data_IF_595880887481
#
_entry.id   IF_595880887481
#
_cell.length_a   1.000
_cell.length_b   1.000
_cell.length_c   1.000
_cell.angle_alpha   90.00
_cell.angle_beta   90.00
_cell.angle_gamma   90.00
#
_symmetry.space_group_name_H-M   'P 1'
#
loop_
_entity.id
_entity.type
_entity.pdbx_description
1 polymer ?
#
# COMPACT_ATOMS: atom_id res chain seq x y z
N UNK A 1 -3.88 -1.06 -0.39
CA UNK A 1 -4.73 -1.78 -1.18
C UNK A 1 -5.68 -0.40 -1.86
N UNK A 2 -5.65 0.24 -2.82
CA UNK A 2 -6.29 1.08 -3.69
C UNK A 2 -7.20 0.26 -4.94
N UNK A 3 -8.19 -0.05 -4.54
CA UNK A 3 -9.12 -0.56 -5.81
C UNK A 3 -8.91 -1.09 -6.89
N UNK A 4 -8.66 -2.27 -7.03
CA UNK A 4 -9.34 -3.07 -8.38
C UNK A 4 -10.95 -3.37 -8.35
N UNK A 5 -11.31 -2.26 -9.68
CA UNK A 5 -12.44 -2.67 -10.24
C UNK A 5 -12.26 -2.52 -11.80
N UNK A 6 -12.70 -3.96 -12.17
CA UNK A 6 -12.53 -4.27 -13.77
C UNK A 6 -14.13 -4.14 -14.43
N UNK A 7 -14.35 -3.14 -13.74
CA UNK A 7 -15.40 -2.10 -14.84
C UNK A 7 -15.52 -1.21 -15.66
N UNK A 8 -15.00 -1.46 -16.95
CA UNK A 8 -14.99 -0.16 -18.05
C UNK A 8 -16.27 0.74 -17.89
N UNK A 9 -16.62 1.61 -16.85
CA UNK A 9 -17.19 3.14 -17.17
C UNK A 9 -16.66 3.86 -15.98
N UNK A 10 -15.39 5.28 -16.06
CA UNK A 10 -15.76 6.03 -15.43
C UNK A 10 -16.60 7.50 -15.69
N UNK A 11 -18.18 6.98 -15.23
CA UNK A 11 -18.94 8.08 -15.62
C UNK A 11 -19.47 9.23 -14.92
N UNK A 12 -17.86 9.08 -13.99
CA UNK A 12 -18.78 9.87 -12.89
C UNK A 12 -17.06 11.15 -12.62
N UNK A 13 -16.75 11.55 -13.11
CA UNK A 13 -15.86 12.26 -13.40
C UNK A 13 -14.52 11.88 -12.26
N UNK A 14 -14.67 10.22 -11.46
CA UNK A 14 -13.37 10.06 -10.53
C UNK A 14 -12.22 9.58 -11.03
N UNK A 15 -11.04 10.64 -10.94
CA UNK A 15 -10.05 10.10 -10.97
C UNK A 15 -8.87 8.65 -9.78
N UNK A 16 -8.51 8.54 -10.10
CA UNK A 16 -7.41 7.21 -9.16
C UNK A 16 -6.10 7.13 -9.95
N UNK A 17 -5.24 6.62 -9.44
CA UNK A 17 -4.15 5.93 -9.46
C UNK A 17 -3.62 4.98 -9.06
N UNK A 18 -3.57 3.59 -9.58
CA UNK A 18 -3.41 2.57 -9.47
C UNK A 18 -2.10 1.92 -9.50
N UNK A 19 -1.30 1.67 -8.23
CA UNK A 19 0.00 1.32 -8.44
C UNK A 19 0.40 -0.35 -8.40
N UNK A 20 1.83 -0.02 -9.69
CA UNK A 20 2.25 -1.55 -9.23
C UNK A 20 3.63 -1.02 -7.80
N UNK A 21 3.75 -1.64 -6.79
CA UNK A 21 4.44 -1.14 -5.42
C UNK A 21 5.93 -1.92 -5.54
N UNK A 22 6.50 -2.68 -6.45
CA UNK A 22 7.59 -3.38 -5.99
C UNK A 22 8.68 -1.82 -5.75
N UNK A 23 8.63 -0.97 -7.04
CA UNK A 23 9.42 0.04 -7.40
C UNK A 23 9.75 1.08 -6.13
N UNK A 24 8.61 1.27 -5.33
CA UNK A 24 8.90 1.93 -4.57
C UNK A 24 7.99 2.15 -3.35
N UNK A 25 7.64 3.08 -2.65
CA UNK A 25 6.56 3.75 -1.53
C UNK A 25 5.32 4.45 -1.71
N UNK A 26 4.63 4.41 -0.76
CA UNK A 26 3.45 5.18 -1.16
C UNK A 26 3.77 7.10 -1.15
N UNK A 27 4.98 7.30 -0.63
CA UNK A 27 5.19 8.97 -0.27
C UNK A 27 5.29 9.19 -1.90
N UNK A 28 6.16 8.76 -2.71
CA UNK A 28 6.73 9.40 -4.09
C UNK A 28 4.92 9.00 -5.15
N UNK A 29 3.72 8.25 -4.92
CA UNK A 29 2.77 8.35 -5.52
C UNK A 29 1.93 9.60 -4.86
N UNK A 30 2.51 9.71 -3.51
CA UNK A 30 1.50 10.54 -2.84
C UNK A 30 1.50 12.05 -3.33
N UNK A 31 2.86 12.28 -3.15
CA UNK A 31 3.47 13.60 -3.88
C UNK A 31 2.91 13.60 -5.42
N UNK A 32 3.11 12.79 -6.60
CA UNK A 32 2.75 13.00 -7.69
C UNK A 32 0.64 13.12 -7.23
N UNK A 33 0.16 12.57 -6.64
CA UNK A 33 -1.11 12.95 -6.82
C UNK A 33 -1.59 14.06 -5.80
N UNK A 34 -0.85 14.41 -4.76
CA UNK A 34 -1.37 16.13 -4.67
C UNK A 34 -0.64 17.24 -5.42
N UNK A 35 0.49 17.17 -6.44
CA UNK A 35 0.74 18.19 -7.49
C UNK A 35 0.06 18.17 -8.79
N UNK A 36 -0.32 16.58 -9.29
CA UNK A 36 -1.92 16.61 -9.99
C UNK A 36 -2.55 17.39 -9.76
N UNK A 37 -2.97 17.34 -8.55
CA UNK A 37 -4.15 17.82 -8.41
C UNK A 37 -4.53 19.17 -8.25
N UNK A 38 -2.95 19.73 -7.69
CA UNK A 38 -3.23 20.97 -7.30
C UNK A 38 -2.93 21.55 -8.59
N UNK A 39 -2.22 20.78 -9.45
CA UNK A 39 -1.93 21.91 -11.12
C UNK A 39 -3.21 21.83 -12.19
N UNK A 40 -3.99 20.81 -11.76
CA UNK A 40 -5.01 20.60 -12.39
C UNK A 40 -6.25 21.20 -11.68
N UNK A 41 -6.40 22.23 -10.80
CA UNK A 41 -7.22 22.97 -10.08
C UNK A 41 -6.08 24.68 -10.26
N UNK A 42 -5.21 24.61 -10.59
CA UNK A 42 -4.49 25.89 -10.52
C UNK A 42 -4.26 26.31 -11.75
N UNK A 43 -3.81 25.38 -12.43
CA UNK A 43 -3.71 26.00 -14.08
C UNK A 43 -3.83 25.26 -15.03
N UNK A 44 -5.33 25.23 -15.08
CA UNK A 44 -6.73 24.25 -16.16
C UNK A 44 -5.70 24.45 -17.34
N UNK A 45 -5.11 24.03 -17.91
CA UNK A 45 -4.96 23.68 -19.54
C UNK A 45 -5.97 23.37 -20.71
N UNK A 46 -7.34 23.17 -19.89
CA UNK A 46 -8.29 23.00 -20.85
C UNK A 46 -9.38 23.72 -20.15
N UNK A 47 -11.07 23.65 -20.85
CA UNK A 47 -12.08 24.30 -20.00
C UNK A 47 -13.12 23.26 -21.14
N UNK A 48 -13.82 23.09 -20.00
CA UNK A 48 -15.56 22.53 -21.01
C UNK A 48 -15.89 22.98 -22.15
N UNK A 49 -15.64 22.58 -22.92
CA UNK A 49 -16.25 23.29 -24.39
C UNK A 49 -15.58 23.66 -25.22
N UNK A 50 -14.21 23.73 -24.83
CA UNK A 50 -12.89 23.94 -25.48
C UNK A 50 -13.00 23.35 -26.97
N UNK A 51 -13.08 23.93 -27.55
CA UNK A 51 -12.65 23.22 -28.78
C UNK A 51 -11.47 23.02 -29.78
N UNK A 52 -11.43 21.20 -29.85
CA UNK A 52 -10.00 21.06 -30.13
C UNK A 52 -9.92 21.45 -31.08
N UNK A 53 -8.42 21.63 -31.61
CA UNK A 53 -7.59 21.78 -33.08
C UNK A 53 -7.44 20.51 -33.87
N UNK A 54 -8.23 19.68 -34.41
CA UNK A 54 -8.56 18.33 -34.70
C UNK A 54 -7.13 18.25 -35.32
N UNK A 55 -6.43 19.18 -36.47
CA UNK A 55 -5.28 19.56 -36.98
C UNK A 55 -3.85 19.20 -36.50
N UNK A 56 -4.20 19.64 -35.12
CA UNK A 56 -3.10 19.35 -33.79
C UNK A 56 -3.18 17.99 -33.24
N UNK A 57 -4.25 17.11 -33.58
CA UNK A 57 -4.26 16.20 -32.75
C UNK A 57 -3.23 14.71 -33.39
N UNK A 58 -2.29 14.57 -32.43
CA UNK A 58 -1.62 13.58 -33.16
C UNK A 58 -2.32 12.42 -33.53
N UNK A 59 -1.74 11.32 -34.42
CA UNK A 59 -2.25 10.13 -34.61
C UNK A 59 -2.12 9.11 -33.75
N UNK A 60 -3.42 8.70 -33.15
CA UNK A 60 -3.42 7.83 -32.60
C UNK A 60 -3.58 6.30 -32.71
N UNK A 61 -2.34 5.40 -32.59
CA UNK A 61 -2.20 3.84 -32.89
C UNK A 61 -2.38 3.08 -32.08
N UNK A 62 -3.56 2.32 -32.99
CA UNK A 62 -4.54 0.89 -32.02
C UNK A 62 -2.84 -0.34 -31.87
N UNK A 63 -3.08 -0.40 -30.21
CA UNK A 63 -1.89 -1.98 -30.30
C UNK A 63 -2.37 -3.07 -30.98
N UNK A 64 -2.09 -3.61 -32.23
CA UNK A 64 -2.60 -5.07 -32.34
C UNK A 64 -2.29 -5.92 -31.87
N UNK A 65 -2.31 -6.93 -31.11
CA UNK A 65 -2.01 -7.81 -30.71
C UNK A 65 -2.22 -9.34 -31.09
N UNK A 66 -1.37 -10.47 -31.50
CA UNK A 66 -1.60 -11.76 -32.46
C UNK A 66 -1.81 -13.00 -30.84
N UNK A 67 -3.17 -13.12 -31.26
CA UNK A 67 -3.35 -14.03 -30.02
C UNK A 67 -3.38 -15.30 -30.88
N UNK A 68 -2.35 -16.72 -30.05
CA UNK A 68 -3.01 -17.88 -30.77
C UNK A 68 -3.96 -18.45 -29.29
N UNK A 69 -4.28 -19.59 -29.65
CA UNK A 69 -5.18 -20.46 -28.77
C UNK A 69 -4.70 -20.88 -27.11
N UNK A 70 -3.59 -20.99 -27.07
CA UNK A 70 -2.74 -21.13 -25.96
C UNK A 70 -3.09 -19.68 -24.84
N UNK A 71 -2.62 -18.78 -25.81
CA UNK A 71 -2.39 -17.29 -25.18
C UNK A 71 -4.16 -17.14 -24.33
N UNK A 72 -5.03 -17.53 -25.61
CA UNK A 72 -6.61 -16.96 -25.33
C UNK A 72 -6.85 -18.03 -24.19
N UNK A 73 -6.61 -19.39 -23.55
CA UNK A 73 -6.84 -19.59 -22.75
C UNK A 73 -6.06 -19.47 -21.62
N UNK A 74 -4.67 -18.92 -21.70
CA UNK A 74 -4.44 -18.75 -20.55
C UNK A 74 -4.83 -17.27 -19.83
N UNK A 75 -5.10 -15.93 -21.10
CA UNK A 75 -5.76 -14.81 -20.84
C UNK A 75 -7.28 -15.21 -19.84
N UNK A 76 -8.27 -15.95 -20.71
CA UNK A 76 -9.27 -16.83 -20.00
C UNK A 76 -8.97 -17.31 -18.53
N UNK A 77 -8.27 -17.73 -18.27
CA UNK A 77 -7.82 -18.42 -16.96
C UNK A 77 -7.43 -17.38 -15.65
N UNK A 78 -6.52 -16.67 -16.43
CA UNK A 78 -6.19 -15.35 -15.49
C UNK A 78 -7.12 -14.27 -15.21
N UNK A 79 -8.32 -14.03 -15.85
CA UNK A 79 -9.02 -13.70 -16.07
C UNK A 79 -10.31 -14.33 -14.96
N UNK A 80 -10.69 -15.57 -15.15
CA UNK A 80 -11.58 -16.40 -14.40
C UNK A 80 -10.68 -16.11 -12.81
N UNK A 81 -9.72 -16.32 -12.31
CA UNK A 81 -8.50 -16.14 -11.22
C UNK A 81 -8.53 -14.96 -10.83
N UNK A 82 -8.90 -13.75 -11.30
CA UNK A 82 -8.72 -12.36 -11.20
C UNK A 82 -10.12 -12.12 -10.58
N UNK A 83 -11.60 -12.36 -11.06
CA UNK A 83 -12.54 -12.07 -10.46
C UNK A 83 -13.04 -13.08 -9.42
N UNK A 84 -12.51 -14.24 -9.16
CA UNK A 84 -12.62 -15.54 -7.74
C UNK A 84 -11.82 -14.65 -7.01
N UNK A 85 -10.56 -14.18 -7.19
CA UNK A 85 -9.62 -13.67 -5.90
C UNK A 85 -10.39 -11.98 -5.55
N UNK A 86 -11.04 -11.42 -6.45
CA UNK A 86 -11.83 -10.27 -6.00
C UNK A 86 -12.48 -10.32 -5.10
N UNK A 87 -13.70 -11.54 -5.37
CA UNK A 87 -15.16 -12.10 -4.68
C UNK A 87 -14.78 -11.67 -3.44
N UNK A 88 -13.61 -12.26 -2.78
CA UNK A 88 -13.41 -12.81 -1.55
C UNK A 88 -12.81 -11.43 -0.64
N UNK A 89 -12.74 -9.93 -1.58
CA UNK A 89 -12.09 -8.69 -0.80
C UNK A 89 -13.79 -7.99 -0.15
N UNK A 90 -13.50 -7.86 0.79
CA UNK A 90 -14.45 -7.16 2.31
C UNK A 90 -13.23 -6.00 2.09
N UNK A 91 -14.26 -4.54 1.81
CA UNK A 91 -13.82 -3.31 1.62
C UNK A 91 -14.97 -2.48 2.31
N UNK A 92 -14.87 -1.53 3.32
CA UNK A 92 -15.73 -0.39 3.90
C UNK A 92 -15.10 0.60 4.17
N UNK A 93 -15.10 1.81 4.10
CA UNK A 93 -14.83 2.75 4.66
C UNK A 93 -15.79 3.47 5.89
N UNK A 94 -15.20 3.81 7.21
CA UNK A 94 -15.59 4.27 7.88
C UNK A 94 -15.28 5.70 7.92
N UNK A 95 -16.15 7.07 8.22
CA UNK A 95 -15.72 8.33 8.53
C UNK A 95 -16.30 8.87 9.56
N UNK A 96 -15.03 9.39 10.79
CA UNK A 96 -15.63 9.73 12.02
C UNK A 96 -15.46 11.55 12.47
N UNK A 97 -16.84 11.74 11.92
CA UNK A 97 -16.26 13.43 11.72
C UNK A 97 -16.18 14.15 13.35
N UNK A 98 -16.88 13.38 14.43
CA UNK A 98 -16.18 14.36 15.75
C UNK A 98 -14.84 14.18 16.19
N UNK A 99 -14.18 12.89 15.96
CA UNK A 99 -12.88 13.15 16.04
C UNK A 99 -11.43 12.98 14.94
N UNK A 100 -11.37 14.58 15.54
CA UNK A 100 -10.53 15.14 14.80
C UNK A 100 -9.51 15.27 15.40
N UNK A 101 -8.31 15.58 14.00
CA UNK A 101 -6.85 15.98 14.45
C UNK A 101 -6.86 17.24 15.13
N UNK A 102 -7.28 18.35 15.63
CA UNK A 102 -7.35 19.13 16.24
C UNK A 102 -8.05 18.78 17.86
N UNK A 103 -8.94 17.81 17.48
CA UNK A 103 -9.04 17.74 19.02
C UNK A 103 -8.02 16.59 20.09
N UNK A 104 -7.93 15.71 19.04
CA UNK A 104 -6.75 14.82 19.89
C UNK A 104 -5.63 15.44 20.42
N UNK A 105 -5.05 16.34 19.41
CA UNK A 105 -3.90 17.21 19.60
C UNK A 105 -4.30 18.37 20.89
N UNK A 106 -5.80 18.66 20.90
CA UNK A 106 -5.88 19.95 22.43
C UNK A 106 -5.73 18.60 23.40
N UNK A 107 -6.11 17.17 23.45
CA UNK A 107 -5.69 16.56 24.45
C UNK A 107 -4.84 16.38 24.37
N UNK A 108 -3.39 16.51 23.99
CA UNK A 108 -2.02 16.30 23.57
C UNK A 108 -1.60 15.07 23.35
N UNK A 109 -2.55 14.52 22.29
CA UNK A 109 -2.25 13.14 22.10
C UNK A 109 -1.38 12.82 20.71
N UNK A 110 -1.18 11.99 19.95
CA UNK A 110 -0.92 11.38 18.45
C UNK A 110 -1.98 10.93 18.18
N UNK A 111 -2.49 11.76 16.94
CA UNK A 111 -3.48 11.60 16.09
C UNK A 111 -3.12 9.62 15.64
N UNK A 112 -2.25 9.35 15.04
CA UNK A 112 -1.87 8.23 14.67
C UNK A 112 -1.65 6.91 16.18
N UNK A 113 -1.23 7.73 16.98
CA UNK A 113 -1.77 6.58 18.27
C UNK A 113 -2.76 6.47 18.71
N UNK A 114 -3.62 7.07 18.19
CA UNK A 114 -5.70 7.14 18.63
C UNK A 114 -5.80 6.01 17.88
N UNK A 115 -5.71 6.26 16.21
CA UNK A 115 -6.39 5.29 15.28
C UNK A 115 -5.80 3.94 15.51
N UNK A 116 -4.04 3.90 15.89
CA UNK A 116 -3.58 2.53 15.95
C UNK A 116 -4.39 1.50 17.05
N UNK A 117 -4.87 2.40 18.13
CA UNK A 117 -5.18 2.17 19.35
C UNK A 117 -7.07 1.59 19.47
N UNK A 118 -7.32 2.40 18.47
CA UNK A 118 -8.63 2.41 18.17
C UNK A 118 -9.18 0.87 17.08
N UNK A 119 -8.13 0.82 16.43
CA UNK A 119 -7.69 -0.76 15.72
C UNK A 119 -7.27 -1.55 16.18
N UNK A 120 -6.54 -1.45 17.77
CA UNK A 120 -6.57 -2.60 18.36
C UNK A 120 -7.29 -3.32 19.61
N UNK A 121 -8.69 -2.12 19.69
CA UNK A 121 -9.60 -2.49 20.65
C UNK A 121 -10.59 -2.63 20.00
N UNK A 122 -10.52 -2.63 18.30
CA UNK A 122 -11.37 -3.08 17.77
C UNK A 122 -11.52 -4.29 16.90
N UNK A 123 -10.53 -4.75 16.88
CA UNK A 123 -9.81 -6.36 16.94
C UNK A 123 -10.27 -7.06 17.96
N UNK A 124 -9.71 -6.49 19.74
CA UNK A 124 -9.76 -7.24 20.99
C UNK A 124 -11.23 -7.12 21.02
N UNK A 125 -11.92 -6.22 20.69
CA UNK A 125 -13.61 -6.53 20.94
C UNK A 125 -14.43 -7.00 20.04
N UNK A 126 -13.33 -7.78 19.17
CA UNK A 126 -14.31 -8.86 17.96
C UNK A 126 -14.06 -10.14 18.61
N UNK A 127 -12.65 -10.40 18.60
CA UNK A 127 -12.08 -11.76 18.10
C UNK A 127 -11.42 -12.22 20.08
N UNK A 128 -11.33 -11.24 21.22
CA UNK A 128 -10.75 -11.68 22.20
C UNK A 128 -9.51 -11.33 22.93
N UNK A 129 -8.53 -11.02 21.98
CA UNK A 129 -7.18 -11.05 21.47
C UNK A 129 -6.23 -10.21 21.24
N UNK A 130 -4.98 -9.75 21.40
CA UNK A 130 -3.88 -9.28 20.87
C UNK A 130 -2.99 -10.05 19.74
N UNK A 131 -2.78 -9.95 18.47
CA UNK A 131 -2.28 -10.14 17.61
C UNK A 131 -1.30 -8.80 16.45
N UNK A 132 0.24 -9.64 16.15
CA UNK A 132 1.08 -9.02 15.79
C UNK A 132 0.63 -8.25 14.77
N UNK A 133 0.73 -6.71 14.66
CA UNK A 133 -0.17 -5.51 13.80
C UNK A 133 1.60 -5.45 12.98
N UNK A 134 0.85 -5.08 11.48
CA UNK A 134 2.00 -4.21 11.14
C UNK A 134 1.92 -2.83 10.65
N UNK A 135 2.64 -1.89 11.07
CA UNK A 135 2.46 -0.55 10.57
C UNK A 135 3.89 0.16 9.76
N UNK A 136 3.33 0.03 8.56
CA UNK A 136 4.16 1.44 7.77
C UNK A 136 5.15 2.24 8.76
N UNK A 137 6.34 2.84 8.37
CA UNK A 137 7.37 3.63 8.76
C UNK A 137 8.32 4.18 7.94
N UNK A 138 8.30 5.14 7.57
CA UNK A 138 9.30 5.71 6.02
C UNK A 138 10.55 5.86 7.16
N UNK A 139 11.63 4.95 5.99
CA UNK A 139 13.21 5.51 6.31
C UNK A 139 13.28 6.49 5.73
N UNK A 140 12.87 7.02 4.48
CA UNK A 140 13.58 7.60 3.34
C UNK A 140 14.35 9.08 3.80
N UNK A 141 14.50 9.55 5.03
CA UNK A 141 15.35 10.36 5.35
C UNK A 141 16.83 9.62 5.44
N UNK A 142 16.92 8.30 4.90
CA UNK A 142 18.23 7.49 5.43
C UNK A 142 18.94 7.17 3.46
N UNK A 143 20.00 7.28 2.86
CA UNK A 143 19.77 6.88 1.49
C UNK A 143 19.36 5.17 0.77
N UNK A 144 18.77 5.82 -0.21
CA UNK A 144 17.69 4.44 -0.30
C UNK A 144 16.73 3.83 0.81
N UNK A 145 16.88 4.33 1.64
CA UNK A 145 15.82 4.50 2.63
C UNK A 145 14.15 4.08 1.78
N UNK A 146 13.83 2.61 2.57
CA UNK A 146 12.15 2.56 2.13
C UNK A 146 11.22 2.59 3.30
N UNK A 147 10.63 1.20 4.02
CA UNK A 147 10.14 1.16 5.35
C UNK A 147 10.46 0.24 6.45
N UNK A 148 10.40 0.84 7.49
CA UNK A 148 10.29 -0.17 8.44
C UNK A 148 8.67 -0.63 9.08
N UNK A 149 8.79 -1.63 9.80
CA UNK A 149 7.33 -1.85 10.76
C UNK A 149 8.05 -0.99 12.06
N UNK A 150 6.87 0.04 12.33
CA UNK A 150 6.55 0.49 13.70
C UNK A 150 6.09 -0.51 14.52
N UNK A 151 7.36 -0.85 15.92
CA UNK A 151 7.30 -1.21 17.07
C UNK A 151 6.19 0.04 18.17
N UNK A 152 6.87 -0.26 19.42
CA UNK A 152 5.79 0.01 20.61
C UNK A 152 6.55 2.14 20.36
N UNK A 153 7.45 2.20 19.70
CA UNK A 153 7.91 3.09 19.59
C UNK A 153 8.33 3.52 18.59
N UNK A 154 7.50 4.51 17.61
CA UNK A 154 7.41 5.55 16.80
C UNK A 154 8.71 6.16 15.80
N UNK A 155 9.25 6.65 17.10
CA UNK A 155 10.80 7.48 16.98
C UNK A 155 12.01 6.23 16.60
N UNK A 156 12.18 5.13 16.90
CA UNK A 156 12.91 4.42 16.44
C UNK A 156 13.07 4.01 15.55
N UNK A 157 11.78 3.12 15.06
CA UNK A 157 11.54 2.96 13.59
C UNK A 157 11.83 3.81 12.25
N UNK A 158 11.46 5.36 12.95
CA UNK A 158 11.78 5.89 11.78
C UNK A 158 13.54 6.82 11.83
N UNK A 159 13.92 6.45 12.92
CA UNK A 159 15.60 6.67 12.57
C UNK A 159 16.25 5.10 12.27
N UNK A 160 15.64 4.35 12.07
CA UNK A 160 16.00 3.07 11.31
C UNK A 160 16.61 1.79 12.61
N UNK A 161 16.04 2.32 14.00
CA UNK A 161 16.29 1.20 14.80
C UNK A 161 15.20 0.60 15.27
N UNK A 162 14.07 0.50 14.30
CA UNK A 162 13.26 -0.52 14.14
C UNK A 162 14.10 -2.06 13.89
N UNK A 163 13.75 -3.31 14.66
CA UNK A 163 14.19 -4.92 14.46
C UNK A 163 14.10 -5.61 13.58
N UNK A 164 12.28 -5.09 12.68
CA UNK A 164 12.02 -6.25 11.56
C UNK A 164 13.06 -6.55 10.51
N UNK A 165 13.56 -5.65 9.96
CA UNK A 165 14.49 -5.32 8.76
C UNK A 165 15.94 -5.44 9.13
N UNK A 166 16.20 -5.71 10.11
CA UNK A 166 17.30 -5.88 10.80
C UNK A 166 17.46 -7.97 10.69
N UNK A 167 16.42 -7.85 11.39
CA UNK A 167 16.24 -9.50 11.19
C UNK A 167 16.11 -10.20 9.82
N UNK A 168 15.37 -9.25 9.07
CA UNK A 168 15.29 -9.78 7.82
C UNK A 168 16.67 -9.94 6.86
N UNK A 169 17.07 -8.51 7.19
CA UNK A 169 19.19 -8.77 6.67
C UNK A 169 19.86 -9.92 7.06
N UNK A 170 19.47 -10.17 8.61
CA UNK A 170 20.55 -11.01 9.28
C UNK A 170 20.02 -12.65 8.55
N UNK A 171 18.69 -13.09 8.37
CA UNK A 171 18.35 -13.67 7.82
C UNK A 171 19.14 -14.31 6.45
N UNK A 172 18.63 -13.31 5.35
CA UNK A 172 19.31 -12.81 4.31
C UNK A 172 20.38 -13.54 3.95
N UNK A 173 21.54 -12.60 4.99
CA UNK A 173 22.93 -13.06 4.95
C UNK A 173 23.14 -14.33 5.81
N UNK A 174 22.45 -14.74 6.23
CA UNK A 174 22.66 -16.24 6.60
C UNK A 174 22.69 -17.36 5.29
N UNK A 175 21.92 -16.91 5.03
CA UNK A 175 21.12 -18.16 3.42
C UNK A 175 22.18 -17.63 2.42
N UNK A 176 22.67 -16.04 2.05
CA UNK A 176 23.76 -15.96 0.65
C UNK A 176 25.01 -16.09 1.46
N UNK A 177 25.28 -16.78 2.91
CA UNK A 177 26.31 -17.28 3.41
C UNK A 177 26.18 -18.95 3.28
N UNK A 178 25.62 -19.67 3.16
CA UNK A 178 25.24 -21.09 2.78
C UNK A 178 25.02 -21.48 4.01
N UNK A 179 24.66 -20.34 5.51
CA UNK A 179 24.10 -21.12 6.78
C UNK A 179 23.17 -21.37 6.86
N UNK A 180 22.40 -22.58 7.04
CA UNK A 180 21.31 -23.14 7.03
C UNK A 180 20.28 -22.51 8.39
N UNK A 181 19.41 -21.69 7.76
CA UNK A 181 18.37 -20.98 8.66
C UNK A 181 17.44 -22.16 9.94
N UNK A 182 17.55 -23.51 9.45
CA UNK A 182 16.90 -24.57 10.86
C UNK A 182 18.09 -24.65 11.67
N UNK A 183 19.27 -24.08 11.26
CA UNK A 183 20.48 -24.40 12.90
C UNK A 183 20.87 -23.03 13.45
N UNK A 184 19.84 -22.02 12.85
CA UNK A 184 19.77 -20.42 14.27
C UNK A 184 18.43 -20.50 14.86
N UNK A 185 18.61 -20.47 16.15
CA UNK A 185 17.54 -20.87 16.91
C UNK A 185 16.73 -19.61 16.74
N UNK A 186 16.66 -18.31 16.60
CA UNK A 186 16.05 -17.36 16.65
C UNK A 186 14.84 -17.31 15.41
N UNK A 187 15.45 -17.79 14.50
CA UNK A 187 14.60 -17.84 13.42
C UNK A 187 13.38 -19.04 12.99
N UNK A 188 14.04 -20.33 14.08
CA UNK A 188 13.28 -21.01 14.36
C UNK A 188 12.11 -21.17 15.41
N UNK A 189 12.25 -20.04 16.24
CA UNK A 189 11.63 -19.87 17.46
C UNK A 189 10.16 -19.37 17.01
N UNK A 190 9.35 -20.27 17.66
CA UNK A 190 7.95 -20.49 17.65
C UNK A 190 7.34 -18.93 17.16
N UNK A 191 7.78 -18.38 18.62
CA UNK A 191 7.66 -16.51 18.65
C UNK A 191 8.05 -15.61 17.12
N UNK A 192 9.09 -16.14 17.13
CA UNK A 192 9.91 -15.05 15.90
C UNK A 192 8.68 -15.65 14.70
N UNK A 193 8.42 -16.56 14.54
CA UNK A 193 7.61 -17.52 13.01
C UNK A 193 5.86 -16.68 13.28
N UNK A 194 5.40 -16.58 14.85
CA UNK A 194 4.34 -16.24 14.85
C UNK A 194 4.71 -14.66 14.79
N UNK A 195 5.05 -13.79 15.21
CA UNK A 195 5.35 -12.33 15.04
C UNK A 195 6.26 -11.89 13.98
N UNK A 196 6.52 -12.54 12.81
CA UNK A 196 7.73 -12.19 11.79
C UNK A 196 6.96 -12.26 10.47
N UNK A 197 5.94 -13.12 10.73
CA UNK A 197 5.45 -13.88 9.13
C UNK A 197 4.10 -13.98 9.41
N UNK A 198 3.82 -13.91 10.12
CA UNK A 198 1.96 -13.24 9.95
C UNK A 198 1.42 -11.77 10.78
N UNK A 199 1.30 -10.61 10.38
CA UNK A 199 0.43 -9.91 10.89
C UNK A 199 -0.79 -9.64 10.01
N UNK A 200 -1.56 -8.91 11.37
CA UNK A 200 -3.58 -8.59 10.27
C UNK A 200 -2.52 -6.86 10.43
#
# INVERSE_FOLDING_TARGET
MFSINCGWEWTNCKGTINLEHSWGDGVAVLRLMEEILKDTITNRFVSVGRQVDAAKAGETKRLEWKLNDSLRTTIRKASEQHVHRCSDLGFDCIEHVKLTKEKIKMARLSPDAIMQLGMQLAFYSIYGEFVPTYESCSTAAFLKGRTESKGKEIKEASLGQGFDRHFFGLKHTAERLGRPIENIPIFNHPIYQKFMSHFV
#
